data_IF_634885793245
#
_entry.id   IF_634885793245
#
_cell.length_a   1.000
_cell.length_b   1.000
_cell.length_c   1.000
_cell.angle_alpha   90.00
_cell.angle_beta   90.00
_cell.angle_gamma   90.00
#
_symmetry.space_group_name_H-M   'P 1'
#
loop_
_entity.id
_entity.type
_entity.pdbx_description
1 polymer ?
#
# COMPACT_ATOMS: atom_id res chain seq x y z
N UNK A 1 31.62 -8.98 4.93
CA UNK A 1 30.86 -7.26 3.82
C UNK A 1 30.65 -5.68 4.72
N UNK A 2 30.82 -4.92 4.28
CA UNK A 2 30.65 -4.00 5.18
C UNK A 2 28.96 -3.67 5.46
N UNK A 3 28.41 -3.05 6.34
CA UNK A 3 27.37 -2.86 6.66
C UNK A 3 26.23 -2.32 5.48
N UNK A 4 26.97 -1.55 4.70
CA UNK A 4 26.23 -0.73 3.63
C UNK A 4 25.31 -1.90 2.67
N UNK A 5 27.04 -2.50 2.12
CA UNK A 5 26.69 -4.06 1.36
C UNK A 5 25.42 -5.05 1.85
N UNK A 6 25.65 -5.26 2.94
CA UNK A 6 24.60 -6.23 3.60
C UNK A 6 23.37 -5.99 3.81
N UNK A 7 22.95 -4.51 3.94
CA UNK A 7 21.96 -3.93 4.51
C UNK A 7 21.12 -3.52 2.59
N UNK A 8 21.89 -3.41 1.76
CA UNK A 8 21.71 -3.53 0.44
C UNK A 8 21.18 -4.91 -0.34
N UNK A 9 21.97 -5.66 0.09
CA UNK A 9 22.24 -7.23 -0.33
C UNK A 9 20.38 -8.14 0.23
N UNK A 10 20.71 -7.60 1.96
CA UNK A 10 19.14 -7.80 2.58
C UNK A 10 18.16 -7.00 1.50
N UNK A 11 18.19 -5.54 1.64
CA UNK A 11 16.96 -5.13 0.46
C UNK A 11 16.40 -5.76 -0.95
N UNK A 12 17.71 -5.75 -1.56
CA UNK A 12 17.26 -6.49 -2.98
C UNK A 12 16.79 -8.06 -2.83
N UNK A 13 16.98 -8.74 -1.91
CA UNK A 13 16.27 -10.24 -1.44
C UNK A 13 15.12 -9.92 -1.16
N UNK A 14 14.61 -9.14 -0.42
CA UNK A 14 13.04 -8.89 0.19
C UNK A 14 12.31 -8.11 -0.83
N UNK A 15 12.78 -7.19 -1.54
CA UNK A 15 12.30 -6.24 -3.06
C UNK A 15 11.47 -7.65 -3.49
N UNK A 16 12.50 -8.77 -3.59
CA UNK A 16 12.34 -9.79 -4.69
C UNK A 16 11.09 -10.34 -4.42
N UNK A 17 10.44 -10.62 -2.60
CA UNK A 17 10.23 -11.29 -2.05
C UNK A 17 8.62 -10.69 -1.80
N UNK A 18 8.91 -9.15 -2.04
CA UNK A 18 7.71 -8.11 -1.46
C UNK A 18 6.40 -8.47 -1.16
N UNK A 19 6.33 -9.93 -2.55
CA UNK A 19 4.34 -10.32 -2.58
C UNK A 19 4.34 -10.99 -1.52
N UNK A 20 5.28 -11.71 -1.11
CA UNK A 20 4.98 -12.65 0.25
C UNK A 20 4.66 -12.11 1.59
N UNK A 21 5.04 -10.81 2.02
CA UNK A 21 4.88 -10.50 3.56
C UNK A 21 3.56 -9.65 3.48
N UNK A 22 2.51 -9.34 2.23
CA UNK A 22 1.09 -9.26 2.81
C UNK A 22 0.57 -10.24 2.97
N UNK A 23 0.68 -11.49 2.54
CA UNK A 23 0.09 -12.94 2.81
C UNK A 23 0.54 -13.32 4.20
N UNK A 24 1.53 -12.91 5.05
CA UNK A 24 2.05 -12.98 6.35
C UNK A 24 1.52 -12.32 7.15
N UNK A 25 1.44 -11.22 6.60
CA UNK A 25 0.51 -10.21 7.55
C UNK A 25 -0.93 -10.35 7.63
N UNK A 26 -1.59 -10.87 6.82
CA UNK A 26 -2.46 -11.03 6.75
C UNK A 26 -3.06 -12.27 6.91
N UNK A 27 -2.26 -13.70 7.32
CA UNK A 27 -2.52 -14.60 7.86
C UNK A 27 -2.45 -14.35 9.85
N UNK A 28 -1.70 -13.79 10.12
CA UNK A 28 -0.93 -12.71 11.77
C UNK A 28 -2.22 -12.25 12.14
N UNK A 29 -2.67 -11.13 10.79
CA UNK A 29 -3.87 -10.37 11.49
C UNK A 29 -5.62 -11.07 11.59
N UNK A 30 -5.63 -12.39 10.67
CA UNK A 30 -6.89 -13.07 11.17
C UNK A 30 -6.46 -13.85 12.68
N UNK A 31 -5.37 -14.36 12.49
CA UNK A 31 -5.40 -15.20 14.23
C UNK A 31 -4.93 -14.59 14.72
N UNK A 32 -4.26 -13.22 14.91
CA UNK A 32 -4.88 -11.48 15.92
C UNK A 32 -6.33 -11.40 15.79
N UNK A 33 -7.07 -10.96 15.12
CA UNK A 33 -8.37 -10.61 15.54
C UNK A 33 -9.35 -12.32 16.37
N UNK A 34 -9.05 -13.30 15.87
CA UNK A 34 -9.77 -14.62 16.48
C UNK A 34 -9.20 -14.85 17.84
N UNK A 35 -7.97 -14.10 17.79
CA UNK A 35 -7.16 -14.25 19.59
C UNK A 35 -7.96 -13.39 20.25
N UNK A 36 -7.90 -11.91 19.94
CA UNK A 36 -8.43 -11.25 20.16
C UNK A 36 -9.90 -10.69 20.79
N UNK A 37 -10.46 -12.10 19.66
CA UNK A 37 -12.37 -12.20 19.96
C UNK A 37 -12.48 -12.91 21.26
N UNK A 38 -11.73 -14.29 21.41
CA UNK A 38 -12.00 -15.30 21.88
C UNK A 38 -11.01 -14.69 23.86
N UNK A 39 -10.59 -13.53 23.61
CA UNK A 39 -9.85 -13.52 24.67
C UNK A 39 -10.52 -11.91 25.28
N UNK A 40 -11.47 -11.69 24.61
CA UNK A 40 -11.89 -10.14 24.80
C UNK A 40 -11.34 -8.84 25.38
N UNK A 41 -10.23 -8.28 24.48
CA UNK A 41 -9.56 -7.83 24.12
C UNK A 41 -9.46 -6.28 24.78
N UNK A 42 -9.13 -5.67 25.62
CA UNK A 42 -9.86 -5.02 26.19
C UNK A 42 -10.00 -3.19 24.72
N UNK A 43 -9.16 -3.35 24.19
CA UNK A 43 -9.71 -2.33 22.57
C UNK A 43 -10.97 -2.83 22.03
N UNK A 44 -11.13 -4.14 21.86
CA UNK A 44 -11.76 -4.84 21.06
C UNK A 44 -13.29 -4.46 22.06
N UNK A 45 -13.50 -4.98 23.02
CA UNK A 45 -14.67 -4.73 24.10
C UNK A 45 -14.96 -3.39 24.26
N UNK A 46 -13.75 -2.45 23.84
CA UNK A 46 -14.02 -1.04 24.14
C UNK A 46 -15.44 -0.46 22.77
N UNK A 47 -14.59 -1.29 21.80
CA UNK A 47 -14.80 -0.67 20.32
C UNK A 47 -16.37 -1.55 19.74
N UNK A 48 -16.64 -3.11 20.19
CA UNK A 48 -17.47 -3.24 20.01
C UNK A 48 -19.16 -2.57 19.96
N UNK A 49 -19.63 -1.78 20.83
CA UNK A 49 -21.02 -1.23 20.84
C UNK A 49 -21.15 -0.14 19.44
N UNK A 50 -19.27 0.34 19.09
CA UNK A 50 -19.40 1.06 17.95
C UNK A 50 -19.01 0.60 16.71
N UNK A 51 -18.68 -0.95 16.65
CA UNK A 51 -17.75 -1.76 15.33
C UNK A 51 -17.94 -1.23 13.79
N UNK A 52 -19.26 -0.74 13.59
CA UNK A 52 -19.23 -0.45 11.77
C UNK A 52 -19.00 1.41 12.04
N UNK A 53 -18.57 2.20 13.26
CA UNK A 53 -17.75 3.60 13.35
C UNK A 53 -16.29 3.07 13.29
N UNK A 54 -15.90 2.17 14.06
CA UNK A 54 -14.32 1.63 13.99
C UNK A 54 -14.11 1.10 12.73
N UNK A 55 -14.75 0.33 12.05
CA UNK A 55 -14.27 0.17 10.58
C UNK A 55 -14.32 0.82 9.53
N UNK A 56 -15.47 1.58 9.40
CA UNK A 56 -15.33 2.92 8.96
C UNK A 56 -13.81 3.59 8.90
N UNK A 57 -13.62 4.08 10.02
CA UNK A 57 -12.29 4.62 10.40
C UNK A 57 -10.97 4.10 9.73
N UNK A 58 -11.06 2.59 10.43
CA UNK A 58 -10.17 2.19 9.51
C UNK A 58 -9.98 1.61 8.46
N UNK A 59 -11.32 1.89 7.08
CA UNK A 59 -11.40 1.95 6.06
C UNK A 59 -10.74 3.11 5.26
N UNK A 60 -10.82 4.18 6.05
CA UNK A 60 -10.67 5.73 5.84
C UNK A 60 -9.31 5.77 5.71
N UNK A 61 -8.38 5.08 6.53
CA UNK A 61 -7.41 5.10 6.95
C UNK A 61 -6.61 4.43 5.27
N UNK A 62 -7.15 3.23 5.16
CA UNK A 62 -6.90 2.88 3.99
C UNK A 62 -7.41 2.79 2.64
N UNK A 63 -8.32 3.63 2.99
CA UNK A 63 -8.67 4.53 1.58
C UNK A 63 -7.73 5.68 1.38
N UNK A 64 -7.08 6.34 2.33
CA UNK A 64 -6.24 7.45 2.28
C UNK A 64 -4.83 6.91 1.89
N UNK A 65 -4.64 5.92 2.18
CA UNK A 65 -3.22 5.37 1.21
C UNK A 65 -3.40 4.65 0.10
N UNK A 66 -4.71 4.28 -0.54
CA UNK A 66 -5.27 4.05 -2.10
C UNK A 66 -4.94 5.09 -2.70
N UNK A 67 -5.51 6.62 -1.97
CA UNK A 67 -5.38 7.71 -3.20
C UNK A 67 -4.44 8.18 -3.16
N UNK A 68 -3.41 8.08 -2.06
CA UNK A 68 -1.78 8.63 -2.23
C UNK A 68 -1.37 7.37 -3.46
N UNK A 69 -1.81 5.96 -3.47
CA UNK A 69 -0.97 5.54 -4.86
C UNK A 69 -1.80 5.72 -5.73
N UNK A 70 -3.05 5.83 -6.13
CA UNK A 70 -3.45 6.13 -7.06
C UNK A 70 -3.28 7.60 -7.54
N UNK A 71 -2.62 8.65 -6.86
CA UNK A 71 -2.09 9.70 -7.08
C UNK A 71 -0.61 9.82 -7.73
N UNK A 72 -0.23 8.92 -6.69
CA UNK A 72 1.31 9.18 -7.57
C UNK A 72 1.56 8.01 -8.66
N UNK A 73 0.50 6.57 -8.86
CA UNK A 73 0.75 6.39 -9.97
C UNK A 73 0.47 6.82 -11.76
N UNK A 74 -0.60 8.01 -11.49
CA UNK A 74 -1.73 8.37 -12.23
C UNK A 74 -0.48 9.73 -12.74
N UNK A 75 0.94 10.21 -12.10
CA UNK A 75 1.76 11.06 -12.63
C UNK A 75 2.73 10.58 -12.72
N UNK A 76 3.39 9.16 -12.85
CA UNK A 76 4.42 8.25 -12.55
C UNK A 76 5.10 8.11 -14.60
N UNK A 77 5.35 8.72 -14.61
CA UNK A 77 6.24 7.82 -16.58
C UNK A 77 5.91 6.79 -16.83
N UNK A 78 6.67 5.82 -17.75
CA UNK A 78 6.47 4.73 -18.32
C UNK A 78 7.60 3.87 -17.49
N UNK A 79 7.46 2.85 -17.05
CA UNK A 79 9.30 2.46 -16.34
C UNK A 79 9.59 2.42 -15.32
N UNK A 80 8.96 3.58 -14.69
CA UNK A 80 9.12 3.77 -12.82
C UNK A 80 7.62 3.52 -12.39
N UNK A 81 8.34 3.15 -11.22
CA UNK A 81 7.30 3.04 -9.80
C UNK A 81 6.06 2.01 -10.64
N UNK A 82 6.75 0.85 -11.17
CA UNK A 82 6.14 -0.31 -11.34
C UNK A 82 5.76 -1.26 -10.16
N UNK A 83 5.21 -2.40 -10.49
CA UNK A 83 5.38 -3.66 -9.79
C UNK A 83 6.26 -4.74 -9.96
N UNK A 84 7.21 -5.01 -10.57
CA UNK A 84 8.18 -5.46 -11.09
C UNK A 84 8.85 -6.15 -9.61
N UNK A 85 9.09 -6.99 -9.36
CA UNK A 85 9.38 -8.31 -7.96
C UNK A 85 11.09 -8.48 -8.57
N UNK A 86 11.38 -8.70 -9.79
CA UNK A 86 12.94 -9.54 -10.46
C UNK A 86 14.00 -8.62 -10.16
N UNK A 87 13.81 -7.23 -10.87
CA UNK A 87 15.02 -6.07 -10.46
C UNK A 87 13.99 -4.59 -10.37
N UNK A 88 15.02 -3.83 -9.56
CA UNK A 88 15.04 -2.61 -9.64
C UNK A 88 14.55 -1.96 -11.05
N UNK A 89 13.52 -0.74 -11.55
CA UNK A 89 13.29 -0.74 -12.97
C UNK A 89 13.42 0.91 -12.83
N UNK A 90 13.76 1.89 -13.41
CA UNK A 90 13.68 3.25 -13.45
C UNK A 90 14.01 4.26 -14.03
N UNK A 91 13.66 4.12 -15.44
CA UNK A 91 13.82 4.32 -17.13
C UNK A 91 14.16 6.43 -16.98
N UNK A 92 13.83 6.72 -15.78
CA UNK A 92 13.81 7.95 -14.93
C UNK A 92 13.55 8.18 -14.02
N UNK A 93 13.96 9.61 -13.93
CA UNK A 93 13.66 9.58 -11.87
C UNK A 93 13.00 10.48 -11.65
N UNK A 94 11.87 10.46 -11.09
CA UNK A 94 10.56 11.36 -10.27
C UNK A 94 11.14 11.78 -9.30
N UNK A 95 11.33 13.45 -9.83
CA UNK A 95 11.01 14.50 -8.93
C UNK A 95 10.37 15.55 -8.60
N UNK A 96 9.18 15.46 -9.77
CA UNK A 96 8.01 16.50 -9.36
C UNK A 96 7.03 15.36 -8.79
N UNK A 97 5.83 16.45 -8.51
CA UNK A 97 4.25 16.13 -8.08
C UNK A 97 4.75 15.63 -6.41
N UNK A 98 4.18 14.40 -6.24
CA UNK A 98 4.28 14.02 -5.18
C UNK A 98 5.39 13.28 -4.92
N UNK A 99 6.05 13.06 -5.85
CA UNK A 99 7.73 12.70 -5.51
C UNK A 99 8.58 14.29 -5.04
N UNK A 100 7.86 15.61 -5.10
CA UNK A 100 8.70 16.50 -4.38
C UNK A 100 9.09 16.62 -3.41
N UNK A 101 7.51 15.76 -2.27
CA UNK A 101 7.65 16.33 -1.11
C UNK A 101 7.96 14.79 -0.55
N UNK A 102 7.78 13.67 -1.00
CA UNK A 102 8.62 12.21 -0.61
C UNK A 102 9.07 11.50 -1.66
N UNK A 103 10.50 11.18 -0.69
CA UNK A 103 10.87 10.21 -1.79
C UNK A 103 10.13 8.72 -2.03
N UNK A 104 9.18 8.14 -1.21
CA UNK A 104 8.89 7.04 -1.60
C UNK A 104 7.26 7.08 -1.32
N UNK A 105 6.49 7.33 -1.75
CA UNK A 105 5.25 7.61 -1.54
C UNK A 105 4.04 6.89 -1.94
N UNK A 106 4.86 5.53 -2.97
CA UNK A 106 3.82 4.39 -2.66
C UNK A 106 3.83 3.70 -1.59
N UNK A 107 4.85 3.42 -0.58
CA UNK A 107 5.31 3.25 0.70
C UNK A 107 4.68 3.29 1.70
N UNK A 108 4.51 4.62 1.34
CA UNK A 108 3.75 5.61 2.59
C UNK A 108 1.96 5.19 2.20
N UNK A 109 1.95 5.21 0.66
CA UNK A 109 0.36 4.60 1.05
C UNK A 109 -0.04 3.27 0.75
N UNK A 110 0.92 2.14 0.94
CA UNK A 110 0.95 0.51 1.44
C UNK A 110 1.04 0.57 2.88
N UNK A 111 1.39 1.33 3.69
CA UNK A 111 1.50 1.33 4.73
C UNK A 111 0.49 1.82 5.77
N UNK A 112 -0.90 3.15 4.87
CA UNK A 112 -1.43 2.95 5.28
C UNK A 112 -2.65 2.26 4.78
N UNK A 113 -2.75 1.70 4.06
CA UNK A 113 -3.57 0.48 3.45
C UNK A 113 -3.30 -0.64 4.50
N UNK A 114 -2.44 -0.67 4.98
CA UNK A 114 -2.16 -2.70 5.61
C UNK A 114 -2.09 -1.67 7.08
N UNK A 115 -2.26 -0.33 7.68
CA UNK A 115 -2.37 -0.11 8.64
C UNK A 115 -3.77 0.19 9.07
N UNK A 116 -5.03 0.40 8.23
CA UNK A 116 -6.23 0.32 8.61
C UNK A 116 -6.61 -1.57 8.66
N UNK A 117 -5.82 -2.28 8.34
CA UNK A 117 -6.00 -3.47 8.08
C UNK A 117 -5.86 -4.12 9.55
N UNK A 118 -4.56 -3.55 9.81
CA UNK A 118 -3.84 -4.26 11.50
C UNK A 118 -4.66 -3.65 12.26
N UNK A 119 -4.92 -2.65 12.08
CA UNK A 119 -6.51 -1.66 13.02
C UNK A 119 -8.07 -2.64 13.35
N UNK A 120 -8.06 -2.92 12.38
CA UNK A 120 -9.36 -4.17 12.29
C UNK A 120 -9.25 -5.19 13.11
N UNK A 121 -7.72 -6.00 13.63
CA UNK A 121 -7.68 -7.05 14.69
C UNK A 121 -7.96 -6.36 15.79
N UNK A 122 -7.81 -5.34 16.35
CA UNK A 122 -8.16 -4.66 17.68
C UNK A 122 -6.90 -5.12 18.20
N UNK A 123 -5.99 -5.39 17.91
CA UNK A 123 -4.75 -5.98 18.59
C UNK A 123 -3.71 -4.97 18.57
N UNK A 124 -3.44 -4.46 19.88
CA UNK A 124 -2.68 -3.09 20.10
C UNK A 124 -1.18 -4.00 19.89
N UNK A 125 -0.88 -5.07 20.10
CA UNK A 125 0.15 -5.69 20.00
C UNK A 125 0.80 -6.14 18.86
N UNK A 126 -0.42 -6.37 18.07
CA UNK A 126 -0.12 -6.82 16.77
C UNK A 126 0.12 -5.96 15.45
N UNK A 127 -0.94 -4.35 16.31
CA UNK A 127 -0.81 -3.53 15.42
C UNK A 127 0.84 -2.73 15.50
N UNK A 128 1.17 -2.92 17.02
CA UNK A 128 2.84 -2.31 17.39
C UNK A 128 3.83 -2.89 16.25
N UNK A 129 3.55 -4.45 16.39
CA UNK A 129 4.56 -5.25 15.69
C UNK A 129 4.48 -4.83 13.84
N UNK A 130 3.12 -5.02 13.83
CA UNK A 130 2.86 -4.18 12.42
C UNK A 130 3.89 -3.11 12.06
N UNK A 131 3.79 -2.06 12.79
CA UNK A 131 4.23 -0.67 12.84
C UNK A 131 5.91 -0.97 12.54
N UNK A 132 6.42 -1.52 13.23
CA UNK A 132 7.81 -1.83 13.70
C UNK A 132 8.32 -2.72 12.69
N UNK A 133 7.85 -4.04 12.23
CA UNK A 133 8.06 -4.26 11.18
C UNK A 133 7.97 -3.71 9.82
N UNK A 134 7.30 -3.57 9.62
CA UNK A 134 6.66 -2.59 8.90
C UNK A 134 8.21 -1.79 8.18
N UNK A 135 8.60 -0.99 9.14
CA UNK A 135 9.79 -0.16 9.10
C UNK A 135 10.83 -0.16 8.86
N UNK A 136 11.36 -1.46 9.37
CA UNK A 136 12.39 -2.25 9.41
C UNK A 136 12.19 -2.74 7.54
N UNK A 137 11.26 -3.27 7.39
CA UNK A 137 11.30 -4.27 6.09
C UNK A 137 11.53 -3.26 5.21
N UNK A 138 10.22 -2.03 5.08
CA UNK A 138 10.80 -1.31 3.84
C UNK A 138 11.74 -0.41 3.61
N UNK A 139 12.80 0.10 5.20
CA UNK A 139 13.90 0.74 5.00
C UNK A 139 15.12 -0.12 4.60
N UNK A 140 15.04 -1.30 4.51
CA UNK A 140 15.78 -2.30 3.85
C UNK A 140 15.78 -2.06 2.42
N UNK A 141 14.56 -2.23 1.73
CA UNK A 141 14.18 -2.08 0.20
C UNK A 141 14.30 -0.85 0.03
N UNK A 142 13.85 0.41 0.73
CA UNK A 142 13.88 1.70 0.23
C UNK A 142 15.69 2.21 0.05
N UNK A 143 16.85 1.66 1.30
CA UNK A 143 18.01 1.78 1.15
C UNK A 143 18.25 0.79 -0.17
N UNK A 144 18.14 -0.46 -0.79
CA UNK A 144 18.37 -1.20 -2.22
C UNK A 144 18.32 -0.23 -3.25
N UNK A 145 16.87 0.32 -3.23
CA UNK A 145 16.19 1.24 -4.02
C UNK A 145 17.33 2.37 -4.47
N UNK A 146 17.60 2.69 -3.30
CA UNK A 146 18.19 4.40 -3.32
C UNK A 146 19.28 3.85 -3.74
N UNK A 147 20.56 2.91 -3.51
CA UNK A 147 21.67 2.96 -3.64
C UNK A 147 21.61 2.23 -5.38
N UNK A 148 20.33 1.71 -5.83
CA UNK A 148 20.47 1.33 -7.02
C UNK A 148 19.98 2.81 -7.97
N UNK A 149 19.40 3.69 -7.33
CA UNK A 149 19.21 5.05 -7.96
C UNK A 149 20.54 5.91 -8.33
N UNK A 150 21.20 6.13 -7.41
CA UNK A 150 22.24 6.87 -6.65
C UNK A 150 23.60 6.28 -8.15
N UNK A 151 23.73 4.41 -8.31
CA UNK A 151 24.28 4.32 -8.85
C UNK A 151 24.33 4.43 -10.55
N UNK A 152 22.65 4.58 -10.96
CA UNK A 152 21.91 4.96 -12.20
C UNK A 152 22.15 6.61 -12.38
N UNK A 153 21.74 7.30 -11.58
CA UNK A 153 21.53 8.70 -11.48
C UNK A 153 22.59 9.71 -11.09
N UNK A 154 23.17 9.25 -10.21
CA UNK A 154 24.65 9.90 -9.98
C UNK A 154 24.29 11.21 -8.65
N UNK A 155 24.62 12.39 -9.19
CA UNK A 155 24.47 14.00 -8.76
C UNK A 155 23.36 14.33 -8.66
N UNK A 156 22.25 13.44 -9.90
CA UNK A 156 21.20 14.24 -10.23
C UNK A 156 19.88 13.58 -9.20
N UNK A 157 20.19 12.47 -8.72
CA UNK A 157 19.36 11.65 -7.77
C UNK A 157 20.21 11.98 -6.30
N UNK A 158 21.32 12.77 -5.85
CA UNK A 158 21.45 13.05 -4.77
C UNK A 158 21.21 14.24 -4.19
N UNK A 159 21.12 15.21 -5.46
CA UNK A 159 20.44 16.98 -5.23
C UNK A 159 19.25 16.53 -5.02
N UNK A 160 18.42 16.19 -5.64
CA UNK A 160 16.98 15.76 -5.65
C UNK A 160 16.64 15.40 -3.79
N UNK A 161 17.67 14.36 -3.65
CA UNK A 161 17.66 13.63 -2.11
C UNK A 161 17.90 14.36 -1.11
N UNK A 162 18.80 15.30 -1.27
CA UNK A 162 18.97 15.87 -0.05
C UNK A 162 17.84 17.05 0.20
N UNK A 163 16.82 17.22 -0.90
CA UNK A 163 16.04 18.12 -0.53
C UNK A 163 14.65 17.62 -0.24
N UNK A 164 14.69 16.27 -0.22
CA UNK A 164 13.34 15.52 -0.43
C UNK A 164 13.32 14.48 0.98
N UNK A 165 12.79 14.49 2.08
CA UNK A 165 12.70 13.28 3.01
C UNK A 165 12.00 11.74 2.31
N UNK A 166 12.81 11.10 3.17
CA UNK A 166 12.58 9.36 2.96
C UNK A 166 11.15 9.08 3.46
N UNK A 167 10.16 9.58 4.32
CA UNK A 167 9.60 9.29 5.19
C UNK A 167 7.91 10.07 5.42
N UNK A 168 8.73 11.49 6.00
CA UNK A 168 7.49 12.30 6.10
C UNK A 168 7.82 13.36 5.17
N UNK A 169 5.74 13.76 4.55
CA UNK A 169 5.92 14.31 3.51
C UNK A 169 6.30 16.09 3.82
N UNK A 170 7.17 16.52 2.87
CA UNK A 170 6.87 18.09 3.14
C UNK A 170 6.66 18.95 2.03
N UNK A 171 4.85 18.92 2.65
CA UNK A 171 4.54 20.14 1.50
C UNK A 171 5.10 21.16 0.72
N UNK A 172 5.73 21.75 1.89
CA UNK A 172 5.92 22.93 1.42
C UNK A 172 6.73 23.18 0.13
N UNK A 173 7.47 21.87 -0.13
CA UNK A 173 8.33 22.03 -1.38
C UNK A 173 7.54 21.13 -2.82
N UNK A 174 5.91 21.30 -2.40
CA UNK A 174 4.96 20.65 -3.77
C UNK A 174 5.56 21.53 -4.90
N UNK A 175 6.04 20.60 -6.23
CA UNK A 175 6.12 21.07 -7.84
C UNK A 175 5.16 20.45 -8.26
N UNK A 176 4.77 21.28 -9.19
CA UNK A 176 3.72 20.62 -9.88
C UNK A 176 4.20 19.74 -10.81
N UNK A 177 3.39 18.11 -11.20
CA UNK A 177 3.83 17.56 -12.10
C UNK A 177 4.12 17.58 -13.28
N UNK A 178 5.22 16.97 -14.07
CA UNK A 178 5.26 17.34 -15.54
C UNK A 178 4.36 16.61 -16.13
N UNK A 179 3.32 16.04 -15.59
CA UNK A 179 2.61 14.54 -16.92
C UNK A 179 1.29 14.81 -16.37
N UNK A 180 0.07 15.51 -16.84
CA UNK A 180 -1.07 15.33 -16.05
C UNK A 180 -1.67 13.85 -15.65
N UNK A 181 -2.66 14.05 -14.97
CA UNK A 181 -3.06 12.59 -14.29
C UNK A 181 -3.30 11.77 -14.80
N UNK A 182 -2.72 10.45 -15.18
CA UNK A 182 -3.84 8.98 -15.92
C UNK A 182 -4.51 8.32 -15.39
N UNK A 183 -6.18 8.55 -15.43
CA UNK A 183 -7.08 7.65 -15.48
C UNK A 183 -6.63 6.29 -15.69
N UNK A 184 -6.38 5.99 -16.91
CA UNK A 184 -6.24 4.88 -18.03
C UNK A 184 -4.84 4.06 -17.23
N UNK A 185 -3.83 4.78 -16.63
CA UNK A 185 -3.03 3.71 -15.82
C UNK A 185 -3.44 3.61 -14.36
N UNK A 186 -3.76 4.64 -13.59
CA UNK A 186 -4.29 4.19 -12.57
C UNK A 186 -5.36 3.27 -12.31
N UNK A 187 -6.48 2.96 -13.34
CA UNK A 187 -7.32 1.92 -13.20
C UNK A 187 -6.29 0.61 -13.94
N UNK A 188 -5.63 0.68 -15.06
CA UNK A 188 -4.62 -0.28 -15.02
C UNK A 188 -4.15 -0.99 -14.38
N UNK A 189 -3.18 -0.40 -13.59
CA UNK A 189 -2.35 -0.49 -12.56
C UNK A 189 -2.73 -0.84 -11.09
N UNK A 190 -3.86 -0.19 -10.67
CA UNK A 190 -4.57 -0.28 -9.36
C UNK A 190 -5.81 -1.09 -9.03
N UNK A 191 -6.02 -1.42 -10.20
CA UNK A 191 -7.24 -2.41 -9.88
C UNK A 191 -7.09 -3.67 -8.79
N UNK A 192 -5.81 -4.36 -8.76
CA UNK A 192 -5.27 -4.91 -8.04
C UNK A 192 -5.86 -4.87 -6.58
N UNK A 193 -5.53 -3.53 -6.33
CA UNK A 193 -5.18 -2.68 -4.91
C UNK A 193 -6.55 -2.51 -4.23
N UNK A 194 -7.52 -1.82 -5.44
CA UNK A 194 -9.05 -1.51 -4.56
C UNK A 194 -9.55 -2.26 -4.49
N UNK A 195 -9.53 -3.69 -5.50
CA UNK A 195 -10.32 -4.90 -5.01
C UNK A 195 -9.66 -5.83 -3.69
N UNK A 196 -8.41 -6.26 -3.85
CA UNK A 196 -8.38 -6.61 -2.45
C UNK A 196 -8.30 -5.87 -1.47
N UNK A 197 -8.44 -4.34 -1.04
CA UNK A 197 -8.62 -3.59 0.15
C UNK A 197 -9.69 -3.96 0.65
N UNK A 198 -11.24 -3.41 -0.21
CA UNK A 198 -12.43 -4.21 -0.07
C UNK A 198 -12.57 -5.38 -0.02
N UNK A 199 -12.17 -6.35 -0.73
CA UNK A 199 -12.46 -8.53 -0.45
C UNK A 199 -11.49 -8.68 1.04
N UNK A 200 -10.53 -7.51 1.32
CA UNK A 200 -9.79 -8.16 3.33
C UNK A 200 -10.82 -7.65 3.71
N UNK A 201 -11.30 -6.15 3.43
CA UNK A 201 -12.22 -5.80 4.91
C UNK A 201 -13.52 -6.24 5.22
N UNK A 202 -13.91 -6.80 3.84
CA UNK A 202 -15.29 -7.91 4.14
C UNK A 202 -14.71 -8.85 4.58
N UNK A 203 -13.92 -9.95 4.54
CA UNK A 203 -13.36 -10.70 5.53
C UNK A 203 -12.90 -10.68 6.24
N UNK A 204 -12.36 -9.37 7.13
CA UNK A 204 -12.14 -9.22 8.68
C UNK A 204 -14.03 -8.98 9.34
N UNK A 205 -14.39 -8.54 8.42
CA UNK A 205 -15.59 -7.97 8.84
C UNK A 205 -17.06 -8.98 9.34
N UNK A 206 -16.42 -10.09 8.01
CA UNK A 206 -17.19 -11.41 8.13
C UNK A 206 -16.97 -12.41 9.03
N UNK A 207 -15.73 -12.16 9.49
CA UNK A 207 -14.90 -13.26 11.13
C UNK A 207 -15.57 -12.51 12.15
N UNK A 208 -15.78 -10.92 12.27
CA UNK A 208 -15.98 -10.63 13.26
C UNK A 208 -18.23 -11.04 13.63
N UNK A 209 -18.93 -10.71 12.20
CA UNK A 209 -20.01 -10.96 12.26
C UNK A 209 -20.56 -12.56 12.91
N UNK A 210 -19.43 -13.49 12.19
CA UNK A 210 -19.72 -15.45 12.53
C UNK A 210 -19.55 -15.70 13.92
N UNK A 211 -18.79 -14.63 14.20
CA UNK A 211 -18.13 -14.99 15.87
C UNK A 211 -19.38 -14.68 17.33
N UNK A 212 -19.65 -13.06 16.75
CA UNK A 212 -20.44 -12.29 17.72
C UNK A 212 -22.03 -12.21 17.31
N UNK A 213 -22.19 -12.69 17.91
CA UNK A 213 -24.05 -12.75 17.19
C UNK A 213 -24.83 -11.61 17.09
N UNK A 214 -24.15 -10.29 18.02
CA UNK A 214 -25.04 -9.02 18.31
C UNK A 214 -24.25 -8.21 16.99
N UNK A 215 -23.33 -8.27 16.47
CA UNK A 215 -23.07 -7.75 14.62
C UNK A 215 -23.06 -8.38 13.49
N UNK A 216 -23.98 -7.68 12.90
CA UNK A 216 -24.50 -8.90 11.31
C UNK A 216 -23.18 -7.80 10.67
N UNK A 217 -22.62 -8.68 9.64
CA UNK A 217 -21.87 -8.20 8.58
C UNK A 217 -22.46 -6.79 7.32
N UNK A 218 -21.73 -6.09 7.02
CA UNK A 218 -21.49 -5.05 6.65
C UNK A 218 -22.45 -4.82 5.44
N UNK A 219 -23.27 -4.65 5.10
CA UNK A 219 -24.07 -4.91 3.78
C UNK A 219 -23.16 -4.16 2.94
N UNK A 220 -23.08 -2.81 3.35
CA UNK A 220 -22.00 -1.73 2.40
C UNK A 220 -20.34 -2.08 2.10
N UNK A 221 -19.71 -2.98 2.92
CA UNK A 221 -18.55 -3.92 2.55
C UNK A 221 -18.72 -4.52 1.63
N UNK A 222 -20.45 -5.88 1.69
CA UNK A 222 -20.10 -6.62 0.83
C UNK A 222 -20.66 -5.65 -0.42
N UNK A 223 -21.35 -4.80 -0.84
CA UNK A 223 -21.70 -4.23 -1.98
C UNK A 223 -20.78 -3.63 -2.68
N UNK A 224 -19.18 -2.86 -1.92
CA UNK A 224 -18.24 -2.19 -2.20
C UNK A 224 -17.43 -3.77 -2.54
N UNK A 225 -17.33 -4.70 -2.05
CA UNK A 225 -16.55 -5.21 -2.38
C UNK A 225 -17.33 -6.27 -3.79
N UNK A 226 -18.88 -6.49 -3.91
CA UNK A 226 -18.95 -7.17 -5.38
C UNK A 226 -18.79 -5.83 -6.54
N UNK A 227 -18.93 -4.52 -6.35
CA UNK A 227 -18.56 -3.54 -7.02
C UNK A 227 -16.99 -3.58 -7.99
N UNK A 228 -16.12 -3.82 -6.98
CA UNK A 228 -14.94 -3.82 -6.87
C UNK A 228 -14.18 -4.87 -7.78
N UNK A 229 -14.73 -6.31 -7.57
CA UNK A 229 -14.86 -7.24 -8.28
C UNK A 229 -15.25 -7.80 -9.25
N UNK A 230 -16.78 -7.34 -9.98
CA UNK A 230 -17.12 -6.66 -11.11
C UNK A 230 -15.98 -5.76 -11.87
N UNK A 231 -15.65 -4.88 -11.45
CA UNK A 231 -14.87 -3.80 -12.17
C UNK A 231 -13.85 -4.12 -12.36
N UNK A 232 -12.57 -5.22 -11.17
CA UNK A 232 -11.93 -5.66 -11.37
C UNK A 232 -11.86 -6.98 -12.72
N UNK A 233 -12.70 -7.52 -12.60
CA UNK A 233 -13.20 -8.69 -13.61
C UNK A 233 -12.91 -8.34 -15.01
N UNK A 234 -14.08 -7.12 -15.74
CA UNK A 234 -14.22 -5.89 -16.70
C UNK A 234 -13.07 -5.72 -16.65
N UNK A 235 -12.13 -4.78 -16.22
CA UNK A 235 -10.87 -4.15 -16.50
C UNK A 235 -9.58 -5.04 -16.82
N UNK A 236 -9.87 -6.61 -16.30
CA UNK A 236 -9.01 -7.72 -16.63
C UNK A 236 -8.91 -8.06 -17.91
N UNK A 237 -10.56 -8.10 -18.32
CA UNK A 237 -11.03 -8.78 -19.79
C UNK A 237 -10.40 -7.11 -20.62
N UNK A 238 -10.80 -6.37 -20.41
CA UNK A 238 -10.19 -4.90 -20.88
C UNK A 238 -8.87 -4.78 -21.56
N UNK A 239 -8.28 -4.96 -20.00
CA UNK A 239 -6.72 -5.36 -20.51
C UNK A 239 -6.09 -6.44 -20.81
N UNK A 240 -6.90 -7.71 -21.28
CA UNK A 240 -6.28 -8.56 -22.25
C UNK A 240 -6.60 -8.71 -23.48
N UNK A 241 -7.91 -8.29 -24.01
CA UNK A 241 -8.41 -8.10 -25.18
C UNK A 241 -8.92 -7.18 -25.74
N UNK A 242 -8.01 -5.63 -25.34
CA UNK A 242 -8.37 -4.36 -26.20
C UNK A 242 -7.38 -3.56 -25.75
N UNK A 243 -6.98 -1.96 -27.03
CA UNK A 243 -5.88 -0.92 -26.05
C UNK A 243 -6.62 -0.04 -25.44
N UNK A 244 -7.67 0.01 -25.05
CA UNK A 244 -8.48 1.07 -24.57
C UNK A 244 -7.49 1.48 -23.24
N UNK A 245 -6.97 0.94 -22.91
CA UNK A 245 -6.17 1.16 -21.68
C UNK A 245 -4.87 1.50 -21.89
N UNK A 246 -4.23 1.46 -23.34
CA UNK A 246 -2.70 1.47 -24.07
C UNK A 246 -2.86 3.64 -23.67
N UNK A 247 -1.69 4.18 -23.46
CA UNK A 247 -1.25 5.13 -23.13
C UNK A 247 0.19 5.41 -23.51
N UNK A 248 0.29 6.19 -25.06
CA UNK A 248 1.62 6.01 -25.30
C UNK A 248 2.41 7.31 -24.49
N UNK A 249 3.89 6.40 -23.83
CA UNK A 249 4.56 7.46 -23.06
C UNK A 249 4.16 7.39 -21.86
N UNK A 250 2.94 6.32 -21.43
CA UNK A 250 2.63 5.89 -20.03
C UNK A 250 2.08 5.02 -19.45
#
# INVERSE_FOLDING_TARGET
>A
MALQEELESQGNWLFRRRSLLPLIVLFVGIWAQIFTIHTSGILFSTVLPYWQGYECLCLFISLAGMVIRMYTVGHTPVSTSGRNTAKQVADSLNTTGIYSVIRHPLYLGNFLMWLGIALLTCNIGFTVAFVLGYWIYYERIMYAEEQFLRRKFGDVYLNWAERTPAFFPRFRQFTPSDLPFSWKKVVKKEKNGVFALFLLFSLFDFIVAWQITSVSANPGLCAMTLVSGIGYLVLKYIKKHTRLLNEPGR
#
